data_IF_770524237274
#
_entry.id   IF_770524237274
#
_cell.length_a   1.000
_cell.length_b   1.000
_cell.length_c   1.000
_cell.angle_alpha   90.00
_cell.angle_beta   90.00
_cell.angle_gamma   90.00
#
_symmetry.space_group_name_H-M   'P 1'
#
loop_
_entity.id
_entity.type
_entity.pdbx_description
1 polymer ?
#
# COMPACT_ATOMS: atom_id res chain seq x y z
N UNK A 1 5.94 3.87 -5.21
CA UNK A 1 7.10 4.61 -4.51
C UNK A 1 7.08 4.10 -2.80
N UNK A 2 7.57 3.61 -2.07
CA UNK A 2 7.09 2.30 -0.69
C UNK A 2 7.72 3.01 0.72
N UNK A 3 8.41 4.41 0.92
CA UNK A 3 8.84 4.72 2.13
C UNK A 3 7.90 6.06 2.61
N UNK A 4 7.61 6.21 3.70
CA UNK A 4 6.94 7.03 4.21
C UNK A 4 7.54 7.29 5.84
N UNK A 5 7.61 8.47 6.14
CA UNK A 5 7.69 8.71 7.62
C UNK A 5 6.51 9.09 8.56
N UNK A 6 7.04 8.26 9.71
CA UNK A 6 6.30 8.36 10.91
C UNK A 6 6.78 9.39 11.95
N UNK A 7 6.42 10.23 12.35
CA UNK A 7 6.83 11.02 13.51
C UNK A 7 5.75 10.61 14.95
N UNK A 8 6.03 9.96 15.85
CA UNK A 8 5.52 9.40 17.11
C UNK A 8 4.75 10.85 18.05
N UNK A 9 5.85 11.77 18.17
CA UNK A 9 5.13 12.97 19.00
C UNK A 9 4.50 13.92 18.47
N UNK A 10 3.86 14.13 17.27
CA UNK A 10 3.05 14.78 17.05
C UNK A 10 1.92 13.47 15.71
N UNK A 11 2.12 12.42 15.56
CA UNK A 11 1.52 11.76 14.71
C UNK A 11 1.32 11.86 13.17
N UNK A 12 2.49 12.49 12.54
CA UNK A 12 2.41 13.01 11.45
C UNK A 12 2.95 12.29 10.52
N UNK A 13 2.16 12.02 9.28
CA UNK A 13 2.60 11.33 7.93
C UNK A 13 3.43 11.44 7.02
N UNK A 14 4.44 11.32 5.92
CA UNK A 14 4.68 11.79 5.15
C UNK A 14 3.50 12.01 4.00
N UNK A 15 3.25 13.26 3.46
CA UNK A 15 2.51 13.46 2.89
C UNK A 15 2.81 12.99 1.16
N UNK A 16 3.88 12.20 0.74
CA UNK A 16 4.38 11.43 -0.23
C UNK A 16 5.12 10.06 0.04
N UNK A 17 4.81 9.45 -0.59
CA UNK A 17 5.55 8.27 -0.47
C UNK A 17 6.92 8.74 -1.28
N UNK A 18 7.52 8.21 -1.20
CA UNK A 18 9.53 8.75 -1.82
C UNK A 18 9.74 7.36 -2.14
N UNK A 19 10.59 7.12 -3.13
CA UNK A 19 11.52 5.72 -4.01
C UNK A 19 12.46 5.32 -2.81
N UNK A 20 12.86 6.19 -2.37
CA UNK A 20 13.75 5.93 -1.32
C UNK A 20 13.71 6.25 -0.06
N UNK A 21 14.25 4.83 0.76
CA UNK A 21 14.14 5.49 2.39
C UNK A 21 14.98 6.57 2.73
N UNK A 22 16.16 6.87 2.32
CA UNK A 22 16.99 8.34 2.61
C UNK A 22 15.99 9.47 2.50
N UNK A 23 14.71 9.75 1.08
CA UNK A 23 14.17 11.36 0.94
C UNK A 23 13.62 10.80 2.29
N UNK A 24 12.74 9.37 2.49
CA UNK A 24 11.91 9.47 3.76
C UNK A 24 12.30 10.07 4.85
N UNK A 25 13.79 9.77 5.27
CA UNK A 25 14.24 9.64 6.46
C UNK A 25 14.86 11.86 6.71
N UNK A 26 15.47 12.23 5.21
CA UNK A 26 15.71 13.70 4.84
C UNK A 26 14.29 14.46 5.00
N UNK A 27 13.01 14.12 4.76
CA UNK A 27 11.66 14.74 5.28
C UNK A 27 11.13 14.46 6.64
N UNK A 28 11.57 13.29 7.16
CA UNK A 28 11.23 13.50 9.29
C UNK A 28 12.09 14.38 9.68
N UNK A 29 13.54 14.55 9.37
CA UNK A 29 14.42 15.28 9.99
C UNK A 29 13.83 17.07 9.27
N UNK A 30 13.69 17.34 8.37
CA UNK A 30 12.89 18.26 8.12
C UNK A 30 11.85 18.73 9.06
N UNK A 31 10.37 17.66 8.82
CA UNK A 31 9.99 17.94 9.59
C UNK A 31 10.08 18.40 10.89
N UNK A 32 10.96 17.73 11.69
CA UNK A 32 11.30 17.85 12.99
C UNK A 32 11.86 18.90 13.39
N UNK A 33 12.59 19.83 12.16
CA UNK A 33 13.29 21.01 12.78
C UNK A 33 12.24 21.80 12.22
N UNK A 34 11.30 21.83 11.54
CA UNK A 34 9.98 23.06 11.53
C UNK A 34 9.05 22.62 12.40
N UNK A 35 9.08 21.49 13.17
CA UNK A 35 7.12 21.42 14.01
C UNK A 35 8.42 21.51 15.17
N UNK A 36 9.36 20.37 15.33
CA UNK A 36 9.81 20.35 16.98
C UNK A 36 11.16 21.07 17.57
N UNK A 37 11.77 22.09 16.64
CA UNK A 37 12.71 22.70 16.73
C UNK A 37 14.08 21.95 16.34
N UNK A 38 14.09 20.60 15.98
CA UNK A 38 15.17 19.63 15.82
C UNK A 38 15.30 18.90 17.01
N UNK A 39 14.81 18.54 18.03
CA UNK A 39 14.82 17.82 19.21
C UNK A 39 15.63 16.60 18.59
N UNK A 40 15.90 15.87 19.58
CA UNK A 40 16.27 14.34 18.89
C UNK A 40 14.86 13.34 18.90
N UNK A 41 14.89 12.51 17.80
CA UNK A 41 13.90 11.50 17.34
C UNK A 41 13.15 10.89 19.16
N UNK A 42 11.74 11.13 19.14
CA UNK A 42 11.41 10.28 20.36
C UNK A 42 11.34 9.26 19.97
N UNK A 43 11.49 8.01 20.83
CA UNK A 43 11.30 6.73 20.54
C UNK A 43 10.17 6.37 20.27
N UNK A 44 10.57 5.74 18.63
CA UNK A 44 9.05 5.20 17.91
C UNK A 44 9.35 6.16 16.78
N UNK A 45 9.80 7.48 16.55
CA UNK A 45 9.93 7.85 15.13
C UNK A 45 10.61 7.01 13.97
N UNK A 46 10.34 7.07 12.64
CA UNK A 46 11.09 6.06 11.75
C UNK A 46 10.39 6.46 10.26
N UNK A 47 10.90 5.96 9.31
CA UNK A 47 10.67 5.39 8.33
C UNK A 47 9.96 3.97 7.71
N UNK A 48 9.42 3.66 7.70
CA UNK A 48 8.30 2.02 7.16
C UNK A 48 8.37 1.84 5.76
N UNK A 49 8.12 1.02 5.48
CA UNK A 49 8.53 0.81 4.16
C UNK A 49 6.67 0.09 3.99
N UNK A 50 5.75 0.37 2.66
CA UNK A 50 4.62 0.34 2.57
C UNK A 50 4.39 0.29 1.58
N UNK A 51 4.19 -1.32 0.77
CA UNK A 51 4.14 -2.18 0.22
C UNK A 51 2.38 -1.38 -0.88
N UNK A 52 2.94 -0.61 -2.71
CA UNK A 52 1.68 -0.66 -3.05
C UNK A 52 0.59 -1.33 -2.44
N UNK A 53 -0.82 -1.26 -2.50
CA UNK A 53 -1.78 -1.71 -2.61
C UNK A 53 -2.28 -2.41 -3.49
N UNK A 54 -1.50 -2.49 -4.82
CA UNK A 54 -1.92 -3.62 -6.12
C UNK A 54 -1.90 -4.60 -5.41
N UNK A 55 -2.12 -5.01 -4.51
CA UNK A 55 -2.88 -6.70 -3.96
C UNK A 55 -4.08 -6.24 -4.48
N UNK A 56 -4.59 -6.47 -5.69
CA UNK A 56 -5.83 -7.03 -6.21
C UNK A 56 -6.22 -8.09 -5.52
N UNK A 57 -7.22 -7.64 -4.49
CA UNK A 57 -7.68 -8.39 -3.27
C UNK A 57 -8.92 -9.01 -4.60
N UNK A 58 -8.66 -9.22 -5.68
CA UNK A 58 -9.48 -10.31 -6.40
C UNK A 58 -9.70 -11.89 -5.98
N UNK A 59 -10.29 -12.34 -4.73
CA UNK A 59 -10.72 -13.23 -4.50
C UNK A 59 -10.57 -14.13 -4.39
N UNK A 60 -9.90 -14.49 -6.19
CA UNK A 60 -9.98 -15.45 -7.07
C UNK A 60 -8.67 -15.46 -7.92
N UNK A 61 -8.21 -16.98 -7.93
CA UNK A 61 -7.02 -17.43 -8.47
C UNK A 61 -6.89 -16.30 -9.91
N UNK A 62 -5.84 -16.25 -10.46
CA UNK A 62 -5.51 -15.69 -11.60
C UNK A 62 -6.19 -17.18 -12.53
N UNK A 63 -7.33 -17.12 -13.52
CA UNK A 63 -7.70 -17.97 -14.11
C UNK A 63 -9.15 -18.18 -13.76
N UNK A 64 -9.62 -17.92 -12.63
CA UNK A 64 -11.34 -18.58 -11.99
C UNK A 64 -12.55 -17.33 -13.24
N UNK A 65 -11.68 -16.63 -14.04
CA UNK A 65 -12.63 -16.13 -14.82
C UNK A 65 -13.20 -16.83 -16.35
N UNK A 66 -11.80 -18.03 -16.97
CA UNK A 66 -12.21 -19.32 -17.55
C UNK A 66 -13.02 -20.32 -16.99
N UNK A 67 -12.53 -20.78 -16.32
CA UNK A 67 -13.57 -21.62 -15.29
C UNK A 67 -14.95 -21.33 -15.12
N UNK A 68 -15.38 -20.08 -14.74
CA UNK A 68 -16.98 -19.50 -14.88
C UNK A 68 -17.58 -19.75 -16.31
N UNK A 69 -16.77 -18.84 -16.96
CA UNK A 69 -16.77 -19.13 -18.52
C UNK A 69 -17.63 -20.10 -19.11
N UNK A 70 -16.42 -21.39 -18.26
CA UNK A 70 -16.50 -22.57 -18.93
C UNK A 70 -18.01 -23.46 -18.59
N UNK A 71 -18.09 -22.82 -17.10
CA UNK A 71 -19.55 -23.67 -16.07
C UNK A 71 -20.76 -22.55 -16.81
N UNK A 72 -20.46 -21.67 -17.37
CA UNK A 72 -21.46 -21.06 -17.64
C UNK A 72 -21.76 -21.41 -19.62
N UNK A 73 -20.80 -21.61 -20.25
CA UNK A 73 -21.13 -22.50 -21.26
C UNK A 73 -22.00 -23.69 -21.24
N UNK A 74 -21.00 -24.42 -20.15
CA UNK A 74 -21.86 -26.14 -19.99
C UNK A 74 -23.76 -25.52 -19.39
N UNK A 75 -23.93 -25.15 -18.68
CA UNK A 75 -25.52 -24.75 -18.27
C UNK A 75 -26.13 -24.00 -19.74
N UNK A 76 -25.68 -22.94 -20.08
CA UNK A 76 -26.42 -22.82 -21.30
C UNK A 76 -26.64 -23.89 -22.50
N UNK A 77 -25.43 -24.66 -22.89
CA UNK A 77 -25.68 -26.09 -23.71
C UNK A 77 -26.43 -26.95 -23.11
N UNK A 78 -26.68 -27.02 -21.58
CA UNK A 78 -27.63 -28.09 -20.79
C UNK A 78 -29.38 -27.45 -20.83
N UNK A 79 -29.61 -25.90 -21.23
CA UNK A 79 -30.46 -25.40 -20.72
C UNK A 79 -30.99 -25.16 -22.41
N UNK A 80 -30.31 -25.12 -23.18
CA UNK A 80 -30.86 -24.77 -24.75
C UNK A 80 -31.01 -26.32 -25.43
N UNK A 81 -30.46 -27.22 -25.18
CA UNK A 81 -30.43 -28.85 -25.84
C UNK A 81 -32.02 -29.65 -25.67
N UNK A 82 -33.27 -28.84 -25.20
CA UNK A 82 -34.47 -29.38 -24.56
C UNK A 82 -35.76 -28.45 -25.77
#
# INVERSE_FOLDING_TARGET
>A
MPYEYWCAECRARSPERRERRADAEDELVQHRHAAHGGLAPAAGDGVRHVHDESRGDGCLPSGSFLFFMFLLAAVLANCWGR
#
